data_IF_485970867502
#
_entry.id   IF_485970867502
#
_cell.length_a   1.000
_cell.length_b   1.000
_cell.length_c   1.000
_cell.angle_alpha   90.00
_cell.angle_beta   90.00
_cell.angle_gamma   90.00
#
_symmetry.space_group_name_H-M   'P 1'
#
loop_
_entity.id
_entity.type
_entity.pdbx_description
1 polymer ?
#
# COMPACT_ATOMS: atom_id res chain seq x y z
N UNK A 1 7.47 -4.66 -14.78
CA UNK A 1 7.02 -4.20 -13.83
C UNK A 1 5.52 -3.71 -14.38
N UNK A 2 4.81 -3.79 -13.22
CA UNK A 2 2.90 -3.64 -13.74
C UNK A 2 2.60 -2.13 -13.10
N UNK A 3 2.24 -1.52 -13.72
CA UNK A 3 1.96 0.11 -12.82
C UNK A 3 0.25 -0.07 -13.00
N UNK A 4 -0.56 0.31 -12.28
CA UNK A 4 -2.15 0.90 -12.33
C UNK A 4 -2.32 1.90 -13.02
N UNK A 5 -3.53 2.02 -13.70
CA UNK A 5 -4.17 3.18 -14.37
C UNK A 5 -5.61 3.14 -14.49
N UNK A 6 -6.11 4.25 -14.72
CA UNK A 6 -7.39 4.67 -15.13
C UNK A 6 -8.13 5.25 -14.30
N UNK A 7 -7.78 5.48 -12.55
CA UNK A 7 -8.31 6.19 -12.08
C UNK A 7 -7.21 7.61 -11.56
N UNK A 8 -6.40 7.07 -11.21
CA UNK A 8 -5.25 8.02 -10.86
C UNK A 8 -3.99 7.87 -11.61
N UNK A 9 -2.96 8.82 -11.74
CA UNK A 9 -1.69 8.28 -12.02
C UNK A 9 -0.75 8.62 -10.75
N UNK A 10 0.16 7.39 -10.68
CA UNK A 10 0.97 6.82 -9.74
C UNK A 10 2.55 6.51 -10.23
N UNK A 11 3.10 8.03 -10.11
CA UNK A 11 4.65 7.96 -10.57
C UNK A 11 5.41 7.42 -9.80
N UNK A 12 5.07 7.61 -8.27
CA UNK A 12 5.79 6.77 -7.39
C UNK A 12 5.63 5.56 -7.66
N UNK A 13 4.49 5.03 -7.57
CA UNK A 13 4.70 3.38 -8.36
C UNK A 13 5.45 2.83 -9.15
N UNK A 14 5.73 3.88 -10.31
CA UNK A 14 6.80 3.57 -11.32
C UNK A 14 8.18 3.88 -10.39
N UNK A 15 8.21 4.29 -9.78
CA UNK A 15 9.78 5.00 -9.12
C UNK A 15 10.03 4.03 -8.22
N UNK A 16 9.01 3.55 -7.25
CA UNK A 16 9.55 2.43 -6.19
C UNK A 16 10.05 0.97 -6.68
N UNK A 17 8.99 0.53 -8.16
CA UNK A 17 9.37 -0.84 -8.51
C UNK A 17 10.19 -0.52 -9.00
N UNK A 18 10.64 0.33 -10.12
CA UNK A 18 11.13 0.27 -11.52
C UNK A 18 13.23 0.35 -10.60
N UNK A 19 13.38 1.23 -9.70
CA UNK A 19 14.50 2.11 -8.95
C UNK A 19 15.15 0.78 -8.48
N UNK A 20 14.64 -0.44 -7.65
CA UNK A 20 15.36 -1.19 -6.97
C UNK A 20 16.00 -2.41 -7.94
N UNK A 21 14.74 -2.09 -9.18
CA UNK A 21 15.34 -3.30 -10.17
C UNK A 21 16.69 -3.28 -11.10
N UNK A 22 16.53 -1.47 -11.64
CA UNK A 22 17.79 -0.93 -12.10
C UNK A 22 19.55 -0.98 -10.71
N UNK A 23 18.60 -0.67 -9.43
CA UNK A 23 19.94 -0.81 -8.65
C UNK A 23 20.93 -2.45 -8.65
N UNK A 24 19.89 -2.75 -8.48
CA UNK A 24 20.14 -4.31 -8.61
C UNK A 24 20.70 -5.08 -9.35
N UNK A 25 20.67 -4.33 -10.90
CA UNK A 25 21.26 -4.52 -12.25
C UNK A 25 20.27 -5.61 -13.15
N UNK A 26 19.15 -5.75 -12.82
CA UNK A 26 18.14 -5.99 -13.87
C UNK A 26 18.76 -5.64 -15.28
N UNK A 27 18.85 -6.56 -16.27
CA UNK A 27 19.11 -6.61 -17.49
C UNK A 27 17.95 -5.14 -18.52
N UNK A 28 16.77 -5.97 -18.75
CA UNK A 28 15.84 -5.49 -19.27
C UNK A 28 14.59 -5.20 -17.84
N UNK A 29 14.28 -3.78 -18.06
CA UNK A 29 12.99 -3.50 -17.73
C UNK A 29 11.95 -3.24 -18.52
N UNK A 30 11.07 -3.99 -18.02
CA UNK A 30 9.82 -3.69 -18.67
C UNK A 30 8.42 -2.91 -18.03
N UNK A 31 8.18 -2.20 -18.50
CA UNK A 31 6.36 -1.19 -17.99
C UNK A 31 5.46 -2.05 -18.82
N UNK A 32 4.87 -1.97 -17.96
CA UNK A 32 2.65 -2.47 -18.27
C UNK A 32 2.52 -1.51 -17.91
N UNK A 33 1.35 -1.10 -18.32
CA UNK A 33 0.27 -0.08 -17.49
C UNK A 33 -1.01 -0.02 -18.69
N UNK A 34 -2.50 -0.15 -18.06
CA UNK A 34 -3.65 0.14 -18.86
C UNK A 34 -3.63 1.66 -19.45
N UNK A 35 -3.74 1.81 -21.34
CA UNK A 35 -4.16 2.84 -21.64
C UNK A 35 -5.69 3.54 -20.72
N UNK A 36 -5.25 4.90 -20.42
CA UNK A 36 -6.66 5.84 -20.64
C UNK A 36 -7.89 5.41 -21.66
N UNK A 37 -8.93 6.12 -21.63
CA UNK A 37 -10.20 6.15 -22.57
C UNK A 37 -9.48 6.16 -23.68
N UNK A 38 -8.94 7.13 -24.00
CA UNK A 38 -7.82 7.82 -25.10
C UNK A 38 -7.12 7.42 -25.96
N UNK A 39 -6.79 5.78 -24.88
CA UNK A 39 -5.53 4.80 -25.63
C UNK A 39 -4.22 5.54 -24.75
N UNK A 40 -4.54 6.48 -24.71
CA UNK A 40 -3.00 7.12 -23.86
C UNK A 40 -2.19 6.82 -22.67
N UNK A 41 -1.16 6.96 -21.92
CA UNK A 41 -0.97 6.64 -21.02
C UNK A 41 -0.43 8.06 -20.43
N UNK A 42 -0.79 8.25 -18.81
CA UNK A 42 -0.42 9.45 -18.68
C UNK A 42 0.75 10.00 -18.95
N UNK A 43 1.35 11.59 -18.85
CA UNK A 43 2.33 12.12 -18.81
C UNK A 43 3.42 11.98 -18.10
N UNK A 44 2.80 12.06 -17.14
CA UNK A 44 3.90 11.60 -15.32
C UNK A 44 3.94 10.20 -15.57
N UNK A 45 3.05 9.30 -15.54
CA UNK A 45 3.46 7.78 -15.02
C UNK A 45 4.63 8.08 -16.87
N UNK A 46 4.50 8.20 -17.50
CA UNK A 46 5.40 7.92 -18.68
C UNK A 46 6.93 8.38 -18.23
N UNK A 47 7.08 9.77 -17.70
CA UNK A 47 8.22 10.65 -17.49
C UNK A 47 8.95 9.65 -16.32
N UNK A 48 8.01 9.54 -15.31
CA UNK A 48 8.69 8.63 -14.48
C UNK A 48 9.25 6.77 -14.27
N UNK A 49 9.02 7.09 -15.88
CA UNK A 49 9.11 5.32 -16.17
C UNK A 49 10.69 5.86 -17.04
N UNK A 50 10.51 6.85 -17.60
CA UNK A 50 11.70 7.32 -18.40
C UNK A 50 12.79 7.57 -17.14
N UNK A 51 12.81 8.53 -16.25
CA UNK A 51 13.37 8.78 -15.40
C UNK A 51 13.81 7.51 -14.28
N UNK A 52 13.17 6.74 -14.14
CA UNK A 52 13.83 5.28 -13.49
C UNK A 52 13.97 4.64 -14.73
N UNK A 53 14.57 4.81 -15.83
CA UNK A 53 14.90 3.85 -16.80
C UNK A 53 14.16 2.70 -16.98
N UNK A 54 13.06 2.42 -17.48
CA UNK A 54 12.73 1.51 -17.94
C UNK A 54 12.71 1.47 -19.23
N UNK A 55 13.25 0.10 -20.17
CA UNK A 55 13.65 -0.41 -21.16
C UNK A 55 12.58 0.10 -22.30
N UNK A 56 11.01 -0.60 -21.97
CA UNK A 56 10.10 -0.87 -23.09
C UNK A 56 8.70 -0.08 -21.47
N UNK A 57 7.73 0.15 -22.48
CA UNK A 57 6.46 0.76 -21.88
C UNK A 57 5.71 -0.31 -23.00
N UNK A 58 4.94 -0.92 -22.07
CA UNK A 58 3.21 -1.67 -23.40
C UNK A 58 2.16 -0.87 -22.87
N UNK A 59 1.10 -0.21 -23.08
CA UNK A 59 0.06 0.09 -23.31
C UNK A 59 -1.33 -0.84 -23.30
N UNK A 60 -0.54 -2.13 -21.76
CA UNK A 60 -1.70 -3.12 -21.75
C UNK A 60 -1.92 -3.42 -20.29
N UNK A 61 -3.35 -4.05 -19.60
CA UNK A 61 -3.34 -4.10 -18.33
C UNK A 61 -4.21 -5.30 -17.88
N UNK A 62 -4.63 -5.10 -16.81
CA UNK A 62 -5.39 -6.11 -15.88
C UNK A 62 -5.10 -7.95 -16.39
N UNK A 63 -5.51 -8.54 -16.05
CA UNK A 63 -4.70 -9.84 -16.14
C UNK A 63 -4.55 -10.62 -17.54
N UNK A 64 -4.56 -10.32 -18.25
CA UNK A 64 -3.96 -10.53 -19.63
C UNK A 64 -2.42 -9.99 -19.50
N UNK A 65 -2.28 -8.58 -19.39
CA UNK A 65 -1.01 -8.18 -19.27
C UNK A 65 -0.32 -8.67 -18.58
N UNK A 66 -0.26 -9.54 -17.55
CA UNK A 66 0.26 -10.41 -16.20
C UNK A 66 0.31 -11.73 -17.44
N UNK A 67 -0.55 -12.09 -18.22
CA UNK A 67 -0.20 -13.70 -18.77
C UNK A 67 0.79 -13.52 -19.90
N UNK A 68 0.57 -12.46 -20.47
CA UNK A 68 1.80 -11.66 -21.56
C UNK A 68 2.78 -11.56 -21.17
N UNK A 69 3.46 -11.36 -19.90
CA UNK A 69 4.47 -11.14 -19.31
C UNK A 69 4.92 -12.11 -18.85
N UNK A 70 4.60 -13.27 -18.57
CA UNK A 70 4.96 -14.64 -17.99
C UNK A 70 5.27 -15.46 -19.02
N UNK A 71 4.05 -15.49 -20.13
CA UNK A 71 3.83 -16.52 -20.89
C UNK A 71 5.21 -16.39 -22.10
N UNK A 72 5.25 -14.86 -22.65
CA UNK A 72 5.70 -14.38 -23.73
C UNK A 72 4.36 -14.35 -24.62
N UNK A 73 4.68 -13.37 -25.69
CA UNK A 73 3.89 -13.27 -27.05
C UNK A 73 4.81 -12.74 -28.16
N UNK A 74 4.37 -12.52 -29.31
CA UNK A 74 4.97 -12.00 -30.48
C UNK A 74 5.50 -10.44 -30.46
N UNK A 75 4.70 -9.96 -29.75
CA UNK A 75 5.48 -8.39 -29.27
C UNK A 75 5.74 -8.03 -27.82
N UNK A 76 5.51 -9.21 -26.93
CA UNK A 76 5.75 -8.63 -25.35
C UNK A 76 6.64 -10.04 -25.06
N UNK A 77 7.77 -10.23 -24.57
CA UNK A 77 8.75 -10.99 -24.08
C UNK A 77 8.18 -11.62 -23.05
N UNK A 78 8.52 -12.71 -22.89
CA UNK A 78 8.47 -13.42 -21.30
C UNK A 78 9.50 -12.85 -20.38
N UNK A 79 9.08 -12.67 -19.30
CA UNK A 79 9.79 -11.90 -18.63
C UNK A 79 9.98 -13.46 -17.20
N UNK A 80 11.34 -13.18 -16.08
CA UNK A 80 11.58 -13.79 -15.44
C UNK A 80 10.98 -13.62 -14.11
N UNK A 81 10.23 -11.95 -13.58
CA UNK A 81 9.89 -12.03 -12.47
C UNK A 81 9.19 -10.91 -12.85
N UNK A 82 7.63 -10.46 -12.12
CA UNK A 82 6.59 -9.44 -12.22
C UNK A 82 5.98 -8.98 -11.07
N UNK A 83 6.69 -7.50 -10.68
CA UNK A 83 6.39 -6.63 -9.75
C UNK A 83 5.70 -5.61 -10.11
N UNK A 84 4.68 -4.98 -8.85
CA UNK A 84 3.77 -4.34 -9.02
C UNK A 84 2.64 -4.37 -8.51
N UNK A 85 1.81 -3.35 -8.02
CA UNK A 85 0.12 -3.36 -7.33
C UNK A 85 -0.74 -3.25 -8.67
N UNK A 86 -1.69 -3.72 -8.08
CA UNK A 86 -2.75 -4.14 -9.37
C UNK A 86 -4.14 -4.49 -8.63
N UNK A 87 -5.35 -4.03 -9.65
CA UNK A 87 -6.53 -4.74 -8.87
C UNK A 87 -6.18 -6.05 -8.52
N UNK A 88 -7.84 -6.78 -8.03
CA UNK A 88 -7.65 -7.74 -7.53
C UNK A 88 -7.47 -9.31 -8.96
N UNK A 89 -7.80 -8.63 -10.31
CA UNK A 89 -7.86 -9.54 -11.45
C UNK A 89 -6.18 -9.59 -11.41
N UNK A 90 -5.38 -8.78 -11.22
CA UNK A 90 -4.11 -9.09 -11.53
C UNK A 90 -3.47 -9.32 -10.54
N UNK A 91 -3.47 -9.07 -8.96
CA UNK A 91 -3.14 -9.85 -7.81
C UNK A 91 -3.52 -11.39 -8.40
N UNK A 92 -4.86 -11.90 -8.36
CA UNK A 92 -5.32 -13.57 -8.95
C UNK A 92 -4.17 -14.04 -10.29
N UNK A 93 -4.05 -13.05 -11.29
CA UNK A 93 -3.21 -13.53 -12.46
C UNK A 93 -1.52 -13.15 -12.14
N UNK A 94 -1.74 -12.44 -11.41
CA UNK A 94 0.19 -12.82 -10.50
C UNK A 94 0.10 -14.32 -9.75
N UNK A 95 -0.76 -14.19 -8.93
CA UNK A 95 -0.62 -15.72 -7.96
C UNK A 95 -0.70 -16.96 -8.82
N UNK A 96 -1.81 -17.38 -10.13
CA UNK A 96 -1.78 -18.12 -11.19
C UNK A 96 -0.53 -18.53 -11.87
N UNK A 97 0.54 -17.23 -12.04
CA UNK A 97 1.57 -17.52 -13.00
C UNK A 97 2.76 -17.62 -12.13
N UNK A 98 2.50 -17.99 -10.58
CA UNK A 98 3.85 -18.17 -9.69
C UNK A 98 4.42 -19.30 -9.74
N UNK A 99 5.50 -19.45 -9.65
CA UNK A 99 6.32 -20.40 -10.37
C UNK A 99 6.46 -21.14 -11.56
N UNK A 100 5.54 -20.35 -12.33
CA UNK A 100 6.17 -19.95 -13.91
C UNK A 100 7.14 -18.90 -13.75
N UNK A 101 6.78 -17.75 -13.58
CA UNK A 101 7.51 -16.42 -13.22
C UNK A 101 7.63 -16.73 -11.74
N UNK A 102 8.74 -15.40 -11.09
CA UNK A 102 8.74 -15.00 -9.59
C UNK A 102 8.05 -13.58 -9.80
N UNK A 103 7.41 -13.55 -8.42
CA UNK A 103 6.33 -12.23 -8.01
C UNK A 103 7.05 -11.49 -6.89
N UNK A 104 6.54 -10.28 -6.83
CA UNK A 104 6.89 -9.68 -5.46
C UNK A 104 5.78 -10.37 -4.36
N UNK A 105 4.62 -9.73 -4.53
CA UNK A 105 3.92 -10.12 -3.59
C UNK A 105 2.56 -10.70 -4.01
N UNK A 106 1.34 -11.13 -3.63
CA UNK A 106 -0.17 -10.86 -3.65
C UNK A 106 -0.41 -9.88 -2.98
N UNK A 107 -0.45 -8.87 -4.12
CA UNK A 107 -1.23 -6.89 -3.34
C UNK A 107 -2.48 -7.53 -2.72
N UNK A 108 -3.12 -7.14 -1.45
CA UNK A 108 -4.30 -7.10 -1.23
C UNK A 108 -5.43 -5.71 -1.32
N UNK A 109 -5.92 -5.58 -0.96
CA UNK A 109 -6.83 -4.48 -0.39
C UNK A 109 -5.55 -3.29 0.97
N UNK A 110 -5.45 -1.75 0.57
CA UNK A 110 -4.55 -1.28 1.40
C UNK A 110 -5.01 -0.99 2.49
N UNK A 111 -4.00 -1.04 3.53
CA UNK A 111 -4.55 -1.16 5.11
C UNK A 111 -3.88 -0.06 5.91
N UNK A 112 -4.44 0.82 6.74
CA UNK A 112 -4.06 0.91 7.50
C UNK A 112 -4.20 0.71 9.19
N UNK A 113 -3.39 0.57 10.00
CA UNK A 113 -3.83 0.66 11.17
C UNK A 113 -3.21 1.90 12.60
N UNK A 114 -3.38 2.20 13.12
CA UNK A 114 -3.48 3.60 13.86
C UNK A 114 -3.21 2.73 15.62
N UNK A 115 -2.05 2.51 16.20
CA UNK A 115 -2.19 2.20 17.53
C UNK A 115 -2.09 3.66 18.53
N UNK A 116 -3.08 4.20 18.86
CA UNK A 116 -2.87 4.93 19.57
C UNK A 116 -3.31 5.17 21.11
N UNK A 117 -2.83 6.17 21.84
CA UNK A 117 -3.21 6.36 23.14
C UNK A 117 -3.76 8.11 23.66
N UNK A 118 -4.33 8.60 24.23
CA UNK A 118 -4.64 9.46 24.57
C UNK A 118 -3.66 10.62 24.45
N UNK A 119 -2.64 10.40 24.38
CA UNK A 119 -1.40 11.70 24.10
C UNK A 119 -1.91 12.24 22.31
N UNK A 120 -2.55 10.89 21.84
CA UNK A 120 -2.39 11.69 20.14
C UNK A 120 -3.26 12.65 19.82
N UNK A 121 -3.21 13.34 19.07
CA UNK A 121 -4.19 14.31 18.07
C UNK A 121 -5.91 13.70 17.65
N UNK A 122 -6.84 13.41 18.17
CA UNK A 122 -7.97 12.74 17.23
C UNK A 122 -7.79 13.05 15.86
N UNK A 123 -7.72 14.40 15.31
CA UNK A 123 -7.82 14.83 14.07
C UNK A 123 -6.52 14.60 13.02
N UNK A 124 -5.54 13.49 13.83
CA UNK A 124 -4.37 13.10 13.16
C UNK A 124 -5.00 11.73 12.56
N UNK A 125 -5.48 11.25 13.82
CA UNK A 125 -5.74 9.76 13.68
C UNK A 125 -6.97 9.63 12.83
N UNK A 126 -8.11 10.90 12.67
CA UNK A 126 -8.56 10.67 11.89
C UNK A 126 -8.85 10.75 10.46
N UNK A 127 -7.63 12.02 10.28
CA UNK A 127 -7.18 12.29 9.01
C UNK A 127 -6.32 10.72 8.21
N UNK A 128 -5.55 10.23 9.23
CA UNK A 128 -4.96 8.90 8.71
C UNK A 128 -5.72 7.47 8.14
N UNK A 129 -6.59 7.43 8.95
CA UNK A 129 -7.79 7.00 9.06
C UNK A 129 -8.82 6.95 7.81
N UNK A 130 -8.57 8.08 7.19
CA UNK A 130 -9.27 8.51 5.82
C UNK A 130 -9.03 8.37 4.89
N UNK A 131 -7.44 8.80 5.22
CA UNK A 131 -6.00 8.56 3.73
C UNK A 131 -6.25 7.26 3.34
N UNK A 132 -6.61 6.28 3.87
CA UNK A 132 -6.62 4.82 3.52
C UNK A 132 -8.00 4.63 2.93
N UNK A 133 -9.18 4.89 4.04
CA UNK A 133 -10.29 4.42 3.54
C UNK A 133 -10.60 5.68 1.98
N UNK A 134 -10.24 6.28 1.52
CA UNK A 134 -10.49 6.89 0.76
C UNK A 134 -10.50 6.42 -0.52
N UNK A 135 -8.83 5.37 -0.02
CA UNK A 135 -8.03 4.63 -1.36
C UNK A 135 -9.26 3.46 -2.35
N UNK A 136 -9.94 3.26 -1.59
CA UNK A 136 -10.93 2.25 -2.29
C UNK A 136 -11.89 1.84 -0.85
N UNK A 137 -12.82 1.22 -1.88
CA UNK A 137 -14.13 0.19 -1.22
C UNK A 137 -14.12 -0.68 -0.24
N UNK A 138 -12.46 -1.81 -0.36
CA UNK A 138 -12.30 -2.62 0.32
C UNK A 138 -11.00 -2.16 0.86
N UNK A 139 -10.42 -1.19 1.29
CA UNK A 139 -9.41 -0.40 2.03
C UNK A 139 -9.89 -0.87 3.71
N UNK A 140 -8.95 -0.97 4.39
CA UNK A 140 -9.24 -1.38 5.52
C UNK A 140 -8.87 0.17 6.70
N UNK A 141 -9.43 0.71 7.35
CA UNK A 141 -8.85 1.59 8.13
C UNK A 141 -9.28 0.98 10.07
N UNK A 142 -7.90 0.92 10.85
CA UNK A 142 -8.47 0.41 12.13
C UNK A 142 -7.60 1.20 13.27
N UNK A 143 -8.15 1.69 14.23
CA UNK A 143 -8.01 2.07 15.37
C UNK A 143 -7.55 1.40 16.96
N UNK A 144 -6.69 1.27 17.24
CA UNK A 144 -6.44 0.21 18.34
C UNK A 144 -6.20 1.12 19.23
N UNK A 145 -6.86 1.33 20.77
CA UNK A 145 -6.56 2.11 21.31
C UNK A 145 -7.39 1.21 23.14
N UNK A 146 -6.20 1.96 23.88
CA UNK A 146 -6.53 1.42 25.35
C UNK A 146 -7.73 2.67 26.15
N UNK A 147 -8.35 3.66 25.16
CA UNK A 147 -9.01 4.60 26.28
C UNK A 147 -10.31 4.98 25.26
N UNK A 148 -11.71 4.30 25.43
CA UNK A 148 -12.78 4.86 25.49
C UNK A 148 -12.85 6.26 25.02
N UNK A 149 -12.80 6.86 26.10
CA UNK A 149 -13.23 8.43 25.80
C UNK A 149 -12.17 9.09 24.20
N UNK A 150 -10.87 8.72 24.02
CA UNK A 150 -9.87 8.78 22.74
C UNK A 150 -10.79 8.16 21.99
N UNK A 151 -11.33 6.92 21.84
CA UNK A 151 -11.90 6.38 20.60
C UNK A 151 -13.03 6.88 20.27
N UNK A 152 -14.02 7.59 21.17
CA UNK A 152 -15.22 8.44 20.61
C UNK A 152 -14.82 9.73 20.04
N UNK A 153 -13.18 10.55 20.64
CA UNK A 153 -13.69 11.65 19.51
C UNK A 153 -12.37 11.48 18.96
N UNK A 154 -11.98 10.21 18.26
CA UNK A 154 -11.91 9.72 16.90
C UNK A 154 -13.07 9.69 15.73
N UNK A 155 -13.56 8.83 16.81
CA UNK A 155 -14.61 8.72 15.76
C UNK A 155 -15.60 9.96 15.50
N UNK A 156 -15.89 10.72 16.10
CA UNK A 156 -16.57 11.84 15.89
C UNK A 156 -15.36 12.87 14.85
N UNK A 157 -14.36 13.00 14.92
CA UNK A 157 -14.08 13.37 14.21
C UNK A 157 -13.64 12.84 12.57
N UNK A 158 -13.69 11.24 12.47
CA UNK A 158 -13.81 10.77 11.19
C UNK A 158 -15.28 11.16 10.41
N UNK A 159 -16.25 10.85 11.08
CA UNK A 159 -17.67 11.61 11.18
C UNK A 159 -17.63 12.88 10.47
N UNK A 160 -16.51 13.86 10.66
CA UNK A 160 -16.51 15.37 10.62
C UNK A 160 -16.10 15.31 9.11
N UNK A 161 -14.69 14.41 8.55
CA UNK A 161 -13.97 14.57 7.67
C UNK A 161 -15.00 14.25 6.53
N UNK A 162 -15.37 13.15 7.24
CA UNK A 162 -16.08 12.31 6.38
C UNK A 162 -17.20 13.55 5.11
N UNK A 163 -17.91 14.31 5.96
CA UNK A 163 -18.77 14.96 5.39
C UNK A 163 -18.20 16.07 4.39
N UNK A 164 -17.28 16.14 4.88
CA UNK A 164 -16.59 17.21 3.92
C UNK A 164 -15.89 16.69 3.12
N UNK A 165 -14.93 15.08 2.56
CA UNK A 165 -14.38 14.84 1.54
C UNK A 165 -14.95 14.54 0.10
N UNK A 166 -14.09 14.82 -0.76
CA UNK A 166 -14.85 14.33 -2.26
C UNK A 166 -15.23 12.97 -2.61
N UNK A 167 -14.50 12.36 -1.92
CA UNK A 167 -15.12 10.63 -2.15
C UNK A 167 -15.77 10.19 -0.78
N UNK A 168 -16.44 10.81 -0.59
CA UNK A 168 -17.34 10.28 0.82
C UNK A 168 -17.99 8.87 0.63
N UNK A 169 -18.67 8.68 -0.10
CA UNK A 169 -19.05 7.24 -0.57
C UNK A 169 -18.23 6.01 -0.93
N UNK A 170 -17.10 6.79 -0.96
CA UNK A 170 -15.87 5.31 -1.02
C UNK A 170 -15.40 4.90 0.72
N UNK A 171 -15.37 5.88 1.36
CA UNK A 171 -14.61 6.40 2.45
C UNK A 171 -15.96 5.60 3.06
N UNK A 172 -17.47 5.75 3.43
CA UNK A 172 -18.52 5.17 3.77
C UNK A 172 -18.55 3.60 3.96
N UNK A 173 -18.27 3.23 2.44
CA UNK A 173 -18.04 1.77 2.25
C UNK A 173 -17.01 1.03 2.72
N UNK A 174 -15.89 1.66 2.98
CA UNK A 174 -14.79 0.95 3.39
C UNK A 174 -15.01 1.35 4.74
N UNK A 175 -15.27 2.05 5.46
CA UNK A 175 -15.18 2.18 7.31
C UNK A 175 -16.16 1.07 7.54
N UNK A 176 -17.90 1.11 6.76
CA UNK A 176 -18.86 0.16 7.24
C UNK A 176 -18.32 -0.99 6.85
N UNK A 177 -17.50 -1.57 6.15
CA UNK A 177 -17.11 -3.05 5.97
C UNK A 177 -15.98 -3.47 6.54
N UNK A 178 -15.35 -2.55 6.60
CA UNK A 178 -13.50 -2.78 6.79
C UNK A 178 -13.03 -1.60 8.05
N UNK A 179 -13.43 -0.96 8.60
CA UNK A 179 -13.47 0.28 9.43
C UNK A 179 -13.98 -0.65 10.47
N UNK A 180 -12.90 -0.35 11.69
CA UNK A 180 -13.05 -0.81 13.38
C UNK A 180 -12.13 0.04 13.96
N UNK A 181 -12.65 -0.20 15.51
CA UNK A 181 -12.63 0.55 17.13
C UNK A 181 -11.88 -0.23 17.65
N UNK A 182 -11.11 -0.83 18.09
CA UNK A 182 -10.88 -2.08 19.14
C UNK A 182 -10.26 -0.79 20.74
N UNK A 183 -10.85 -1.38 21.53
CA UNK A 183 -10.33 -0.72 22.83
C UNK A 183 -9.81 -1.87 23.85
N UNK A 184 -8.80 -1.93 23.91
CA UNK A 184 -7.90 -2.93 24.79
C UNK A 184 -7.76 -2.39 26.18
N UNK A 185 -7.53 -3.76 26.92
CA UNK A 185 -7.62 -3.55 28.55
C UNK A 185 -6.14 -2.73 28.87
N UNK A 186 -5.25 -3.10 27.92
CA UNK A 186 -3.33 -2.72 28.26
C UNK A 186 -3.21 -2.37 27.10
N UNK A 187 -1.73 -1.39 27.01
CA UNK A 187 -1.04 -0.93 25.89
C UNK A 187 -0.32 -2.48 25.52
N UNK A 188 0.21 -3.79 26.47
CA UNK A 188 0.67 -5.06 26.00
C UNK A 188 -0.23 -6.09 25.11
N UNK A 189 -1.50 -5.81 25.22
CA UNK A 189 -2.39 -5.99 24.51
C UNK A 189 -2.77 -5.53 22.95
N UNK A 190 -2.82 -4.36 23.34
CA UNK A 190 -3.01 -3.33 21.35
C UNK A 190 -2.17 -3.97 20.82
N UNK A 191 -0.18 -3.86 21.40
CA UNK A 191 0.55 -4.40 20.67
C UNK A 191 0.69 -6.01 20.21
N UNK A 192 -0.24 -6.36 21.05
CA UNK A 192 -0.14 -7.97 20.20
C UNK A 192 -1.13 -8.18 19.06
N UNK A 193 -2.07 -7.56 19.44
CA UNK A 193 -3.55 -7.12 18.96
C UNK A 193 -2.77 -6.52 17.36
N UNK A 194 -2.07 -5.76 17.30
CA UNK A 194 -1.71 -4.89 16.25
C UNK A 194 -0.42 -5.74 15.42
N UNK A 195 0.37 -6.43 15.70
CA UNK A 195 0.98 -7.64 15.36
C UNK A 195 0.26 -8.96 15.04
N UNK A 196 -0.98 -9.51 15.49
CA UNK A 196 -1.80 -10.44 14.91
C UNK A 196 -2.42 -9.58 13.82
N UNK A 197 -2.58 -8.47 13.18
CA UNK A 197 -3.38 -7.84 12.70
C UNK A 197 -2.23 -8.07 11.17
N UNK A 198 -0.99 -7.58 11.35
CA UNK A 198 0.07 -7.43 10.86
C UNK A 198 -0.29 -6.67 9.33
N UNK A 199 -0.43 -5.24 9.58
CA UNK A 199 -0.68 -4.46 9.02
C UNK A 199 -0.20 -4.10 7.69
N UNK A 200 -0.37 -3.53 6.19
CA UNK A 200 0.53 -2.73 5.63
C UNK A 200 1.25 -1.33 5.87
N UNK A 201 0.00 -0.82 6.50
CA UNK A 201 0.80 0.74 7.29
C UNK A 201 0.25 0.20 9.19
N UNK A 202 1.61 0.76 9.75
CA UNK A 202 0.97 0.97 11.04
C UNK A 202 1.65 2.05 11.78
N UNK A 203 0.76 3.24 11.93
CA UNK A 203 1.09 4.28 12.71
C UNK A 203 0.96 3.88 14.07
N UNK A 204 2.14 4.60 15.04
CA UNK A 204 2.21 4.32 16.58
C UNK A 204 2.42 5.95 16.54
N UNK A 205 1.13 6.27 17.33
CA UNK A 205 1.25 7.75 18.15
C UNK A 205 0.60 7.41 19.53
N UNK A 206 1.57 6.94 20.03
CA UNK A 206 1.74 6.63 21.66
C UNK A 206 3.04 7.44 22.28
N UNK A 207 2.44 8.01 23.76
CA UNK A 207 3.41 8.90 24.04
C UNK A 207 4.98 8.82 24.19
N UNK A 208 5.34 7.42 24.16
CA UNK A 208 6.57 7.20 23.52
C UNK A 208 6.85 6.03 22.74
N UNK A 209 6.81 6.33 21.13
CA UNK A 209 6.58 5.03 19.99
C UNK A 209 7.93 4.19 19.59
N UNK A 210 9.08 5.27 20.48
CA UNK A 210 10.13 4.21 20.30
C UNK A 210 10.50 3.02 20.97
N UNK A 211 9.49 2.96 22.19
CA UNK A 211 9.51 1.52 23.00
C UNK A 211 8.65 0.68 22.98
N UNK A 212 8.14 0.87 21.65
CA UNK A 212 7.17 -0.07 20.57
C UNK A 212 7.95 -0.78 19.76
N UNK A 213 9.06 -0.11 19.07
CA UNK A 213 9.86 -0.49 17.83
C UNK A 213 10.48 -1.93 18.50
N UNK A 214 10.64 -2.49 19.16
CA UNK A 214 11.49 -3.76 19.38
C UNK A 214 10.44 -4.83 20.07
N UNK A 215 8.72 -4.31 19.93
CA UNK A 215 7.65 -5.28 20.51
C UNK A 215 7.22 -5.41 18.82
N UNK A 216 7.24 -4.94 17.65
CA UNK A 216 6.45 -4.58 16.90
C UNK A 216 7.24 -5.52 15.86
N UNK A 217 6.44 -6.81 15.58
CA UNK A 217 6.71 -7.93 14.65
C UNK A 217 6.51 -7.97 13.40
N UNK A 218 6.04 -7.31 13.10
CA UNK A 218 4.53 -7.86 11.96
C UNK A 218 3.93 -6.28 11.11
N UNK A 219 4.66 -5.67 10.84
CA UNK A 219 4.13 -4.37 9.72
C UNK A 219 4.80 -4.18 8.22
N UNK A 220 4.04 -3.97 7.50
CA UNK A 220 5.01 -4.08 6.24
C UNK A 220 5.48 -2.28 6.16
N UNK A 221 5.24 -1.12 7.01
CA UNK A 221 5.73 0.20 7.45
C UNK A 221 5.15 0.23 8.59
N UNK A 222 6.48 0.89 9.68
CA UNK A 222 5.56 1.43 10.54
C UNK A 222 5.95 2.88 10.71
N UNK A 223 5.84 4.12 11.06
CA UNK A 223 5.79 5.17 11.41
C UNK A 223 5.12 5.16 12.68
N UNK A 224 5.94 6.23 13.46
CA UNK A 224 6.46 6.60 14.61
C UNK A 224 5.95 8.49 15.39
N UNK A 225 5.07 8.21 15.55
CA UNK A 225 4.46 9.35 16.72
C UNK A 225 3.44 10.49 15.74
N UNK A 226 3.34 11.66 16.07
CA UNK A 226 2.25 12.38 15.97
C UNK A 226 2.39 13.05 14.51
N UNK A 227 3.39 12.72 14.18
CA UNK A 227 3.96 14.08 12.96
C UNK A 227 4.58 12.87 11.75
N UNK A 228 4.14 11.55 11.98
CA UNK A 228 4.88 10.72 10.64
C UNK A 228 3.64 10.24 10.00
N UNK A 229 2.90 10.67 9.33
CA UNK A 229 1.40 10.31 8.36
C UNK A 229 2.21 9.28 7.33
N UNK A 230 1.42 8.55 6.91
CA UNK A 230 1.72 7.46 5.98
C UNK A 230 2.14 8.13 4.34
N UNK A 231 1.38 9.19 3.67
CA UNK A 231 2.08 10.03 2.78
C UNK A 231 3.19 10.48 3.05
N UNK A 232 3.81 10.80 4.50
CA UNK A 232 5.56 11.13 4.10
C UNK A 232 5.92 9.90 3.80
N UNK A 233 6.12 8.38 3.89
CA UNK A 233 6.30 7.53 3.79
C UNK A 233 6.77 7.35 2.11
N UNK A 234 5.22 7.47 1.66
CA UNK A 234 4.74 7.61 -0.07
C UNK A 234 5.50 8.45 -1.02
N UNK A 235 5.75 9.77 -0.43
CA UNK A 235 6.11 11.07 -1.55
C UNK A 235 7.62 11.32 -1.07
N UNK A 236 8.02 11.34 0.88
CA UNK A 236 9.47 12.24 1.10
C UNK A 236 10.19 11.16 1.48
N UNK A 237 9.63 10.36 2.57
CA UNK A 237 10.71 10.00 3.66
C UNK A 237 11.81 8.58 3.05
N UNK A 238 11.50 8.16 1.60
CA UNK A 238 12.42 7.63 0.98
C UNK A 238 12.48 6.14 1.02
N UNK A 239 11.86 5.23 2.22
CA UNK A 239 11.79 3.97 2.31
C UNK A 239 10.92 3.76 0.88
N UNK A 240 10.92 2.53 0.86
CA UNK A 240 9.78 1.58 -0.66
C UNK A 240 8.36 1.40 -0.02
N UNK A 241 7.65 2.02 -0.36
CA UNK A 241 6.01 1.76 0.11
C UNK A 241 5.33 0.56 -0.85
N UNK A 242 5.62 0.43 -1.56
CA UNK A 242 5.34 -1.29 -1.93
C UNK A 242 5.53 -2.80 -0.79
N UNK A 243 4.66 -2.58 -0.72
CA UNK A 243 4.64 -3.38 1.34
C UNK A 243 3.38 -4.59 1.15
N UNK A 244 3.77 -5.55 1.82
CA UNK A 244 3.07 -6.70 2.20
C UNK A 244 1.43 -6.13 2.84
N UNK A 245 0.67 -6.51 2.44
CA UNK A 245 -0.70 -6.55 2.31
C UNK A 245 -1.66 -7.86 3.46
N UNK A 246 -3.05 -8.00 3.83
CA UNK A 246 -3.90 -8.72 4.41
C UNK A 246 -2.89 -9.76 5.06
N UNK A 247 -1.95 -9.23 6.23
CA UNK A 247 -1.48 -9.82 7.04
C UNK A 247 -0.08 -10.84 6.80
N UNK A 248 0.54 -10.19 5.45
CA UNK A 248 1.46 -10.77 4.87
C UNK A 248 2.75 -10.49 5.33
N UNK A 249 2.91 -9.30 6.15
CA UNK A 249 4.13 -8.56 6.70
C UNK A 249 4.62 -9.77 7.83
N UNK A 250 3.80 -10.78 8.36
CA UNK A 250 4.24 -12.37 8.35
C UNK A 250 5.26 -13.00 7.62
N UNK A 251 5.20 -12.64 6.36
CA UNK A 251 6.03 -13.64 5.74
C UNK A 251 6.44 -12.88 4.42
N UNK A 252 6.42 -11.84 4.38
CA UNK A 252 7.20 -10.88 3.31
C UNK A 252 7.58 -9.39 3.80
N UNK A 253 8.59 -8.92 3.46
CA UNK A 253 9.72 -7.78 3.79
C UNK A 253 8.80 -6.41 2.55
N UNK A 254 9.10 -5.36 2.73
CA UNK A 254 8.90 -3.99 1.63
C UNK A 254 9.67 -4.85 0.76
N UNK A 255 8.87 -4.61 -0.51
CA UNK A 255 9.67 -4.47 -1.88
C UNK A 255 11.32 -3.80 -1.63
N UNK A 256 12.55 -4.41 -1.90
CA UNK A 256 13.72 -3.78 -2.32
C UNK A 256 14.17 -4.31 -3.10
N UNK A 257 15.76 -4.11 -3.19
CA UNK A 257 16.68 -4.57 -4.17
C UNK A 257 17.21 -6.17 -3.93
N UNK A 258 17.00 -6.78 -2.78
CA UNK A 258 16.91 -7.89 -2.41
C UNK A 258 16.10 -9.07 -2.80
N UNK A 259 14.58 -8.16 -3.57
CA UNK A 259 13.67 -9.22 -4.34
C UNK A 259 14.28 -9.77 -5.80
N UNK A 260 15.45 -9.19 -6.23
CA UNK A 260 15.94 -9.30 -7.39
C UNK A 260 17.23 -9.97 -7.60
N UNK A 261 17.95 -10.47 -6.18
CA UNK A 261 19.13 -11.04 -6.23
C UNK A 261 18.65 -11.93 -5.62
#
# INVERSE_FOLDING_TARGET
>A
VYVPGGKAAYPSSVLMNIIPAKVAGVDEIIMTTPPGRDGQVTATTLVAACEAGADRIYKAGGAQAIAALAYGTESIPKVDKIVGPGNIYVALAKKSVYGHVSIDAVAGPSEILVLADETANPRYVAADLLSQAEHGELASAILITTSEAFAKKVSEEVDRFTAELSRKEIILSSLKNFGAIFICEDKDYAVELANEFAPEHLEVMMENPMEYVGKLDNAGSVFLGNYAPEHLGDYYAGPNQVLPTMGTARLFSPFAVDDYV
#
